data_IF_869597962132
#
_entry.id   IF_869597962132
#
_cell.length_a   1.000
_cell.length_b   1.000
_cell.length_c   1.000
_cell.angle_alpha   90.00
_cell.angle_beta   90.00
_cell.angle_gamma   90.00
#
_symmetry.space_group_name_H-M   'P 1'
#
loop_
_entity.id
_entity.type
_entity.pdbx_description
1 polymer ?
#
# COMPACT_ATOMS: atom_id res chain seq x y z
N UNK A 1 49.19 13.55 7.48
CA UNK A 1 47.84 13.69 7.89
C UNK A 1 46.83 13.27 7.42
N UNK A 2 46.49 11.98 8.44
CA UNK A 2 45.08 11.31 7.78
C UNK A 2 43.68 11.91 8.39
N UNK A 3 43.05 12.67 7.64
CA UNK A 3 41.78 12.99 8.39
C UNK A 3 40.87 12.26 8.66
N UNK A 4 40.34 12.17 10.04
CA UNK A 4 39.24 11.17 10.56
C UNK A 4 38.10 11.14 9.29
N UNK A 5 37.99 10.10 8.77
CA UNK A 5 36.43 9.69 8.21
C UNK A 5 35.86 9.85 9.77
N UNK A 6 34.51 10.87 9.40
CA UNK A 6 33.49 10.55 10.41
C UNK A 6 32.49 9.82 9.48
N UNK A 7 32.30 8.54 10.53
CA UNK A 7 31.23 7.33 10.08
C UNK A 7 30.52 8.18 11.06
N UNK A 8 29.13 8.74 10.08
CA UNK A 8 27.79 8.98 10.23
C UNK A 8 27.32 7.69 10.59
N UNK A 9 26.57 7.71 12.09
CA UNK A 9 26.35 6.47 12.56
C UNK A 9 24.48 6.39 11.26
N UNK A 10 24.89 4.81 10.94
CA UNK A 10 23.63 4.73 10.25
C UNK A 10 22.24 5.14 10.78
N UNK A 11 21.23 6.00 10.54
CA UNK A 11 20.55 6.22 11.41
C UNK A 11 19.53 4.18 11.41
N UNK A 12 19.67 4.16 12.53
CA UNK A 12 19.31 2.24 12.13
C UNK A 12 18.20 2.36 12.20
N UNK A 13 18.10 1.22 11.28
CA UNK A 13 16.84 0.60 11.04
C UNK A 13 15.46 0.84 11.93
N UNK A 14 14.74 2.33 11.69
CA UNK A 14 13.42 2.72 12.68
C UNK A 14 12.24 1.66 12.28
N UNK A 15 11.63 0.89 12.39
CA UNK A 15 10.72 0.48 11.82
C UNK A 15 9.05 1.08 12.16
N UNK A 16 9.57 1.53 13.77
CA UNK A 16 8.14 2.45 14.01
C UNK A 16 7.42 2.90 13.05
N UNK A 17 7.88 4.09 12.14
CA UNK A 17 6.97 4.81 11.09
C UNK A 17 6.36 3.66 10.27
N UNK A 18 6.45 2.66 9.72
CA UNK A 18 6.16 0.92 8.87
C UNK A 18 5.09 0.52 9.94
N UNK A 19 5.21 0.27 11.06
CA UNK A 19 4.38 -0.44 11.79
C UNK A 19 3.39 0.54 12.49
N UNK A 20 3.20 1.82 12.39
CA UNK A 20 2.46 2.58 12.34
C UNK A 20 1.55 3.00 11.62
N UNK A 21 2.10 3.35 10.53
CA UNK A 21 1.60 3.44 9.01
C UNK A 21 0.55 1.62 8.49
N UNK A 22 1.00 0.70 8.83
CA UNK A 22 0.62 -0.54 8.30
C UNK A 22 -0.62 -0.37 9.59
N UNK A 23 -0.83 -0.08 11.42
CA UNK A 23 -1.83 0.45 12.08
C UNK A 23 -2.69 0.99 11.55
N UNK A 24 -2.39 2.51 10.85
CA UNK A 24 -3.45 3.67 10.08
C UNK A 24 -4.03 2.45 9.09
N UNK A 25 -3.62 1.71 8.21
CA UNK A 25 -4.06 1.19 7.26
C UNK A 25 -5.10 0.57 7.46
N UNK A 26 -4.62 -0.85 8.68
CA UNK A 26 -5.36 -1.52 9.18
C UNK A 26 -6.73 -0.82 9.83
N UNK A 27 -6.44 0.10 10.58
CA UNK A 27 -7.76 0.94 11.19
C UNK A 27 -8.63 1.54 10.12
N UNK A 28 -8.00 2.33 9.24
CA UNK A 28 -8.77 2.88 7.91
C UNK A 28 -9.41 1.95 6.90
N UNK A 29 -9.18 0.74 6.61
CA UNK A 29 -9.85 -0.14 5.28
C UNK A 29 -10.05 -1.57 6.33
N UNK A 30 -9.91 -1.65 7.58
CA UNK A 30 -9.84 -2.98 7.98
C UNK A 30 -11.43 -3.69 7.89
N UNK A 31 -12.32 -2.35 7.97
CA UNK A 31 -14.13 -2.39 7.98
C UNK A 31 -14.19 -2.98 6.14
N UNK A 32 -13.58 -2.14 6.03
CA UNK A 32 -13.80 -2.01 4.02
C UNK A 32 -13.39 -3.57 4.14
N UNK A 33 -12.40 -4.15 3.92
CA UNK A 33 -12.11 -5.51 3.75
C UNK A 33 -12.47 -6.74 4.42
N UNK A 34 -12.91 -6.09 5.46
CA UNK A 34 -14.00 -7.22 6.61
C UNK A 34 -15.28 -7.59 5.30
N UNK A 35 -16.19 -6.15 5.11
CA UNK A 35 -16.94 -5.96 4.29
C UNK A 35 -16.95 -6.47 2.97
N UNK A 36 -15.30 -6.48 2.52
CA UNK A 36 -15.23 -7.41 1.40
C UNK A 36 -15.17 -9.30 1.37
N UNK A 37 -14.52 -9.72 2.33
CA UNK A 37 -14.55 -11.21 2.61
C UNK A 37 -16.11 -11.42 3.14
N UNK A 38 -17.07 -10.66 3.92
CA UNK A 38 -18.43 -11.22 4.18
C UNK A 38 -18.87 -11.15 2.71
N UNK A 39 -18.81 -10.10 1.81
CA UNK A 39 -19.56 -10.07 0.91
C UNK A 39 -19.40 -10.56 -0.38
N UNK A 40 -18.35 -11.46 -0.45
CA UNK A 40 -17.72 -12.49 -1.26
C UNK A 40 -18.07 -13.88 -0.70
N UNK A 41 -18.20 -14.05 0.86
CA UNK A 41 -18.05 -15.38 1.04
C UNK A 41 -19.64 -15.44 1.18
N UNK A 42 -20.84 -14.66 1.67
CA UNK A 42 -22.84 -14.88 1.81
C UNK A 42 -22.93 -13.99 0.42
N UNK A 43 -22.21 -13.44 -0.45
CA UNK A 43 -22.64 -13.07 -1.97
C UNK A 43 -23.81 -11.95 -1.65
N UNK A 44 -23.61 -11.12 -0.94
CA UNK A 44 -24.06 -9.67 -1.03
C UNK A 44 -24.17 -8.74 -1.57
N UNK A 45 -22.59 -9.05 -2.29
CA UNK A 45 -21.96 -8.02 -3.10
C UNK A 45 -22.20 -8.75 -4.30
N UNK A 46 -23.03 -9.74 -5.21
CA UNK A 46 -22.68 -10.62 -5.98
C UNK A 46 -24.06 -10.52 -6.94
N UNK A 47 -24.49 -9.02 -6.86
CA UNK A 47 -25.56 -9.36 -8.28
C UNK A 47 -25.33 -8.49 -9.30
N UNK A 48 -24.18 -7.63 -9.65
CA UNK A 48 -23.70 -7.30 -11.01
C UNK A 48 -22.39 -7.09 -11.41
N UNK A 49 -21.27 -7.31 -10.16
CA UNK A 49 -19.60 -7.15 -10.27
C UNK A 49 -19.21 -8.60 -10.28
N UNK A 50 -18.40 -8.91 -10.92
CA UNK A 50 -17.02 -10.36 -11.28
C UNK A 50 -16.52 -9.83 -10.55
N UNK A 51 -15.90 -8.82 -10.61
CA UNK A 51 -14.78 -7.69 -10.23
C UNK A 51 -14.63 -7.40 -9.11
N UNK A 52 -15.23 -8.19 -8.02
CA UNK A 52 -15.13 -8.03 -6.48
C UNK A 52 -14.18 -9.30 -6.36
N UNK A 53 -14.18 -10.13 -7.04
CA UNK A 53 -13.18 -10.80 -6.85
C UNK A 53 -11.84 -10.97 -7.07
N UNK A 54 -11.61 -10.20 -8.10
CA UNK A 54 -10.55 -9.77 -8.48
C UNK A 54 -9.70 -8.56 -7.05
N UNK A 55 -10.43 -7.96 -6.27
CA UNK A 55 -9.86 -7.29 -4.98
C UNK A 55 -9.53 -8.30 -4.25
N UNK A 56 -10.58 -9.04 -3.81
CA UNK A 56 -10.21 -9.91 -2.40
C UNK A 56 -9.23 -11.31 -2.86
N UNK A 57 -8.76 -11.92 -4.06
CA UNK A 57 -7.84 -12.86 -4.29
C UNK A 57 -6.67 -12.17 -4.73
N UNK A 58 -7.12 -10.54 -5.62
CA UNK A 58 -5.58 -9.86 -5.91
C UNK A 58 -4.74 -10.14 -4.98
N UNK A 59 -5.28 -8.94 -3.45
CA UNK A 59 -4.34 -8.98 -2.29
C UNK A 59 -3.64 -9.86 -1.96
N UNK A 60 -3.99 -11.57 -1.72
CA UNK A 60 -2.85 -12.45 -1.18
C UNK A 60 -2.05 -12.75 -2.69
N UNK A 61 -2.25 -12.72 -3.96
CA UNK A 61 -1.56 -12.81 -5.10
C UNK A 61 -0.71 -11.32 -5.08
N UNK A 62 -1.03 -10.39 -4.53
CA UNK A 62 0.29 -9.13 -4.42
C UNK A 62 0.76 -9.12 -3.66
N UNK A 63 0.78 -10.03 -2.24
CA UNK A 63 1.66 -10.43 -0.78
C UNK A 63 2.56 -11.66 -1.62
N UNK A 64 2.06 -11.92 -2.00
CA UNK A 64 2.67 -13.72 -2.53
C UNK A 64 3.76 -12.68 -3.55
N UNK A 65 3.30 -11.47 -4.74
CA UNK A 65 4.88 -11.50 -5.68
C UNK A 65 5.60 -10.27 -4.72
N UNK A 66 5.24 -9.46 -3.80
CA UNK A 66 6.15 -8.83 -2.93
C UNK A 66 6.96 -9.69 -2.31
N UNK A 67 6.65 -10.70 -1.82
CA UNK A 67 7.38 -11.80 -0.92
C UNK A 67 8.39 -12.53 -1.85
N UNK A 68 8.16 -12.59 -3.24
CA UNK A 68 9.25 -13.24 -4.08
C UNK A 68 9.83 -12.55 -4.80
N UNK A 69 9.85 -11.86 -5.02
CA UNK A 69 10.22 -10.04 -4.97
C UNK A 69 11.52 -9.67 -4.05
N UNK A 70 10.86 -9.98 -3.04
CA UNK A 70 11.45 -8.89 -1.48
C UNK A 70 12.80 -9.12 -1.70
N UNK A 71 14.09 -9.27 -2.09
CA UNK A 71 15.08 -8.92 -2.45
C UNK A 71 15.80 -8.03 -3.51
N UNK A 72 14.61 -7.65 -4.74
CA UNK A 72 14.42 -6.57 -5.39
C UNK A 72 14.18 -5.69 -5.03
N UNK A 73 12.81 -5.72 -3.90
CA UNK A 73 12.48 -4.62 -3.54
C UNK A 73 13.00 -3.87 -2.26
N UNK A 74 14.40 -4.97 -1.35
CA UNK A 74 15.47 -3.95 -0.81
C UNK A 74 16.14 -3.29 -1.42
N UNK A 75 16.45 -3.88 -3.05
CA UNK A 75 17.76 -3.25 -3.47
C UNK A 75 17.62 -1.88 -3.96
N UNK A 76 16.11 -1.68 -3.91
CA UNK A 76 15.26 -0.35 -4.93
C UNK A 76 15.50 0.98 -3.92
N UNK A 77 15.91 1.90 -3.85
CA UNK A 77 16.47 3.13 -3.51
C UNK A 77 15.32 3.96 -2.96
N UNK A 78 15.57 4.08 -1.73
CA UNK A 78 14.39 4.98 -1.24
C UNK A 78 14.26 6.19 -0.83
N UNK A 79 13.75 6.24 -2.57
CA UNK A 79 13.25 8.33 -2.99
C UNK A 79 11.87 7.97 -3.15
N UNK A 80 10.70 8.90 -2.76
CA UNK A 80 10.14 9.50 -3.11
C UNK A 80 9.80 9.61 -4.58
N UNK A 81 8.47 9.44 -4.99
CA UNK A 81 7.95 9.99 -6.25
C UNK A 81 6.85 10.44 -6.30
N UNK A 82 6.90 11.59 -7.25
CA UNK A 82 5.75 12.66 -7.20
C UNK A 82 4.54 12.02 -7.49
N UNK A 83 4.45 10.92 -8.66
CA UNK A 83 3.60 9.62 -8.88
C UNK A 83 2.74 9.05 -7.79
N UNK A 84 3.47 8.60 -6.83
CA UNK A 84 3.29 8.32 -5.49
C UNK A 84 2.19 8.81 -4.46
N UNK A 85 2.59 10.45 -4.39
CA UNK A 85 1.83 11.62 -3.80
C UNK A 85 0.52 11.96 -4.61
N UNK A 86 0.59 12.00 -5.82
CA UNK A 86 -0.48 12.07 -6.92
C UNK A 86 -1.40 10.72 -6.33
N UNK A 87 -0.92 9.66 -6.19
CA UNK A 87 -2.20 8.29 -6.35
C UNK A 87 -2.49 8.69 -4.42
N UNK A 88 -1.48 8.86 -3.92
CA UNK A 88 -2.17 9.04 -2.58
C UNK A 88 -3.07 10.33 -2.39
N UNK A 89 -3.32 11.85 -3.14
CA UNK A 89 -4.48 12.44 -2.92
C UNK A 89 -5.40 12.00 -3.76
N UNK A 90 -5.09 11.22 -4.70
CA UNK A 90 -6.43 10.91 -5.48
C UNK A 90 -7.03 9.74 -4.65
N UNK A 91 -6.90 9.23 -4.16
CA UNK A 91 -6.65 7.56 -3.25
C UNK A 91 -7.75 8.14 -1.74
N UNK A 92 -7.15 9.43 -1.10
CA UNK A 92 -7.48 9.97 -0.06
C UNK A 92 -8.78 11.19 -0.28
N UNK A 93 -9.06 11.54 -1.47
CA UNK A 93 -10.49 11.58 -2.06
C UNK A 93 -11.59 11.20 -2.62
N UNK A 94 -10.82 9.97 -3.16
CA UNK A 94 -11.84 8.99 -3.30
C UNK A 94 -12.45 8.18 -1.79
N UNK A 95 -11.22 8.28 -1.30
CA UNK A 95 -12.20 8.31 0.29
C UNK A 95 -13.08 8.61 0.67
N UNK A 96 -12.44 9.87 1.09
CA UNK A 96 -13.96 11.06 1.94
C UNK A 96 -15.20 11.41 0.71
N UNK A 97 -15.01 11.11 -0.83
CA UNK A 97 -16.33 11.33 -1.70
C UNK A 97 -17.76 11.23 -1.37
N UNK A 98 -17.37 10.10 -0.02
CA UNK A 98 -18.94 9.11 -0.32
C UNK A 98 -19.32 7.93 -1.08
N UNK A 99 -19.04 8.10 -2.02
CA UNK A 99 -19.47 7.06 -3.15
C UNK A 99 -19.08 5.89 -3.11
N UNK A 100 -19.80 4.90 -2.42
CA UNK A 100 -19.04 3.32 -2.30
C UNK A 100 -17.95 2.62 -3.80
N UNK A 101 -18.11 2.98 -4.39
CA UNK A 101 -17.39 2.28 -5.70
C UNK A 101 -16.06 3.09 -5.79
N UNK A 102 -16.10 4.60 -5.20
CA UNK A 102 -14.63 5.78 -4.93
C UNK A 102 -14.07 5.23 -3.54
N UNK A 103 -14.89 4.75 -2.93
CA UNK A 103 -14.49 4.11 -1.36
C UNK A 103 -13.41 2.86 -1.69
N UNK A 104 -14.04 1.56 -2.34
CA UNK A 104 -13.65 0.63 -2.50
C UNK A 104 -12.11 0.82 -3.39
N UNK A 105 -12.11 1.55 -4.34
CA UNK A 105 -10.99 1.84 -5.22
C UNK A 105 -10.23 2.87 -4.38
N UNK A 106 -10.16 2.94 -3.42
CA UNK A 106 -9.68 4.32 -2.72
C UNK A 106 -8.30 3.21 -2.02
N UNK A 107 -8.87 1.94 -1.41
CA UNK A 107 -7.66 1.29 -1.03
C UNK A 107 -6.45 0.80 -2.02
N UNK A 108 -6.72 -0.18 -2.79
CA UNK A 108 -5.81 -0.08 -4.33
C UNK A 108 -4.88 1.28 -4.31
N UNK A 109 -5.92 2.22 -4.60
CA UNK A 109 -4.89 3.56 -4.82
C UNK A 109 -4.01 3.85 -4.00
N UNK A 110 -4.37 4.21 -2.76
CA UNK A 110 -3.54 4.24 -1.39
C UNK A 110 -1.92 3.40 -1.32
N UNK A 111 -2.67 2.09 -1.70
CA UNK A 111 -1.29 0.94 -1.80
C UNK A 111 -0.36 1.37 -2.88
N UNK A 112 -1.01 1.51 -4.01
CA UNK A 112 -0.15 1.74 -5.15
C UNK A 112 0.58 3.13 -5.26
N UNK A 113 0.07 4.20 -4.27
CA UNK A 113 0.81 5.61 -4.12
C UNK A 113 2.07 5.24 -2.85
N UNK A 114 1.48 4.15 -1.89
CA UNK A 114 2.57 4.18 -0.74
C UNK A 114 3.70 3.22 -1.32
N UNK A 115 3.36 2.49 -2.08
CA UNK A 115 4.51 1.47 -2.92
C UNK A 115 5.64 2.76 -3.65
N UNK A 116 5.03 3.36 -4.65
CA UNK A 116 5.67 4.51 -5.37
C UNK A 116 6.61 5.57 -4.69
N UNK A 117 5.99 5.71 -3.11
CA UNK A 117 6.39 7.03 -2.43
C UNK A 117 7.60 6.14 -1.53
N UNK A 118 7.35 5.07 -0.93
CA UNK A 118 8.84 4.39 -0.38
C UNK A 118 9.59 4.14 -1.26
N UNK A 119 9.28 3.84 -2.27
CA UNK A 119 10.07 3.14 -3.60
C UNK A 119 10.38 3.59 -4.64
N UNK A 120 11.98 4.19 -4.96
CA UNK A 120 11.92 5.05 -6.11
C UNK A 120 12.58 3.85 -7.44
N UNK A 121 11.92 3.73 -9.01
CA UNK A 121 12.31 3.53 -10.05
C UNK A 121 13.53 2.43 -9.57
N UNK A 122 13.86 0.98 -9.91
CA UNK A 122 14.97 0.49 -10.86
C UNK A 122 15.62 1.25 -11.91
N UNK A 123 16.75 1.85 -11.72
CA UNK A 123 17.66 2.46 -12.63
C UNK A 123 17.64 1.41 -14.00
#
# INVERSE_FOLDING_TARGET
MTTPRLTVPKIGDRQWPAIALLGLLLLLYGPLLLHWVDGWLNKSISLEHEYFSHGLLGLPFAAYIAWEKRQHWRNLPDRANVVGSVFILVGILAYFSGMIDAINLSFPIILTGLCLWLKGKSG
#
